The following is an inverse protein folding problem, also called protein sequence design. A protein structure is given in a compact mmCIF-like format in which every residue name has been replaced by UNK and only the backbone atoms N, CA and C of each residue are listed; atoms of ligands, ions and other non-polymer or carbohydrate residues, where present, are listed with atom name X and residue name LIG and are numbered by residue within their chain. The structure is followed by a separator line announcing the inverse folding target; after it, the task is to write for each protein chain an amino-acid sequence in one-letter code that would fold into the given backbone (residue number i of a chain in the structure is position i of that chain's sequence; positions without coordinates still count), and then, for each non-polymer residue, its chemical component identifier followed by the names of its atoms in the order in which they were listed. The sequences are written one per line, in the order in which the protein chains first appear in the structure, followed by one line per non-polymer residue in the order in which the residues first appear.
data_IF_397608025469
#
_entry.id   IF_397608025469
#
_cell.length_a   1.000
_cell.length_b   1.000
_cell.length_c   1.000
_cell.angle_alpha   90.00
_cell.angle_beta   90.00
_cell.angle_gamma   90.00
#
_symmetry.space_group_name_H-M   'P 1'
#
loop_
_entity.id
_entity.type
_entity.pdbx_description
1 polymer ?
#
# COMPACT_ATOMS: atom_id res chain seq x y z
N UNK A 1 6.83 -12.76 -0.95
CA UNK A 1 6.45 -11.11 -0.95
C UNK A 1 7.55 -10.40 -1.97
N UNK A 2 6.46 -9.28 -2.66
CA UNK A 2 7.69 -8.44 -3.77
C UNK A 2 8.03 -7.81 -3.29
N UNK A 3 9.42 -7.28 -2.97
CA UNK A 3 9.53 -6.05 -1.88
C UNK A 3 9.97 -4.61 -3.08
N UNK A 4 10.47 -4.83 -4.44
CA UNK A 4 10.55 -3.80 -5.15
C UNK A 4 9.15 -3.29 -5.56
N UNK A 5 7.85 -4.15 -5.87
CA UNK A 5 6.59 -3.56 -6.26
C UNK A 5 5.83 -2.99 -4.93
N UNK A 6 6.50 -3.27 -3.40
CA UNK A 6 6.03 -2.89 -2.06
C UNK A 6 6.39 -0.95 -1.98
N UNK A 7 7.42 -1.01 -2.97
CA UNK A 7 8.27 0.17 -2.48
C UNK A 7 7.63 1.24 -3.97
N UNK A 8 6.99 0.60 -5.32
CA UNK A 8 6.18 1.15 -6.26
C UNK A 8 5.48 1.59 -5.73
N UNK A 9 4.26 1.09 -5.13
CA UNK A 9 3.03 0.94 -4.30
C UNK A 9 3.09 1.95 -3.44
N UNK A 10 4.03 2.37 -2.22
CA UNK A 10 3.98 3.00 -1.18
C UNK A 10 4.70 4.57 -2.19
N UNK A 11 5.08 4.63 -3.09
CA UNK A 11 5.49 5.84 -3.96
C UNK A 11 4.18 6.44 -4.28
N UNK A 12 3.56 5.68 -5.32
CA UNK A 12 2.14 5.67 -5.80
C UNK A 12 1.28 6.62 -4.95
N UNK A 13 1.28 5.79 -3.77
CA UNK A 13 0.26 6.06 -2.98
C UNK A 13 0.68 7.30 -2.39
N UNK A 14 1.93 8.38 -2.07
CA UNK A 14 2.45 9.63 -1.99
C UNK A 14 1.55 10.14 -3.13
N UNK A 15 1.12 11.79 -2.83
CA UNK A 15 0.50 12.93 -3.04
C UNK A 15 1.53 13.12 -4.60
N UNK A 16 2.76 13.53 -3.75
CA UNK A 16 4.17 13.78 -4.60
C UNK A 16 4.81 12.78 -5.60
N UNK A 17 4.51 11.49 -5.47
CA UNK A 17 4.77 10.55 -6.14
C UNK A 17 6.26 10.15 -5.24
N UNK A 18 6.96 10.67 -4.16
CA UNK A 18 8.27 10.98 -3.81
C UNK A 18 7.86 10.33 -1.88
N UNK A 19 9.10 9.95 -1.69
CA UNK A 19 9.09 9.13 -0.56
C UNK A 19 10.48 9.35 0.24
N UNK A 20 11.09 9.63 0.96
CA UNK A 20 12.02 9.27 2.14
C UNK A 20 11.98 8.28 2.35
N UNK A 21 13.64 7.25 2.72
CA UNK A 21 13.73 6.35 3.43
C UNK A 21 13.06 5.84 4.21
N UNK A 22 12.92 6.61 4.96
CA UNK A 22 12.22 6.61 6.43
C UNK A 22 10.88 6.54 6.24
N UNK A 23 10.12 7.50 5.31
CA UNK A 23 8.84 7.05 5.14
C UNK A 23 8.42 5.36 4.68
N UNK A 24 9.37 5.37 3.65
CA UNK A 24 9.48 3.79 2.88
C UNK A 24 9.43 3.17 4.41
N UNK A 25 10.84 3.18 4.97
CA UNK A 25 10.32 1.81 5.89
C UNK A 25 9.13 1.97 6.92
N UNK A 26 8.97 2.46 7.46
CA UNK A 26 7.48 2.89 8.13
C UNK A 26 6.36 2.97 7.71
N UNK A 27 6.41 2.42 6.27
CA UNK A 27 4.97 1.63 5.75
C UNK A 27 5.36 0.52 5.11
N UNK A 28 6.22 -0.08 5.36
CA UNK A 28 6.88 -1.51 4.96
C UNK A 28 6.47 -1.93 6.73
N UNK A 29 7.02 -1.44 7.90
CA UNK A 29 6.59 -1.69 8.85
C UNK A 29 5.31 -2.02 9.32
N UNK A 30 4.63 -1.18 8.96
CA UNK A 30 2.90 -0.87 8.78
C UNK A 30 2.47 -2.19 7.88
N UNK A 31 2.87 -2.46 6.78
CA UNK A 31 2.43 -3.23 6.27
C UNK A 31 3.06 -5.18 6.67
N UNK A 32 4.21 -5.25 7.33
CA UNK A 32 4.49 -6.12 7.54
C UNK A 32 3.47 -6.83 9.12
N UNK A 33 2.68 -5.51 10.01
CA UNK A 33 2.07 -5.47 11.01
C UNK A 33 0.25 -5.99 10.33
N UNK A 34 -0.18 -5.70 9.13
CA UNK A 34 -1.08 -5.87 8.63
C UNK A 34 -1.54 -7.21 8.36
N UNK A 35 -0.58 -7.72 8.72
CA UNK A 35 -0.84 -9.66 7.82
C UNK A 35 -0.89 -9.78 6.56
N UNK A 36 -1.59 -11.25 6.49
CA UNK A 36 -1.16 -11.46 5.00
C UNK A 36 -2.14 -11.46 3.63
N UNK A 37 -3.18 -10.33 3.86
CA UNK A 37 -3.89 -9.57 2.75
C UNK A 37 -3.04 -8.53 2.33
N UNK A 38 -2.07 -7.85 3.16
CA UNK A 38 -1.24 -6.86 1.94
C UNK A 38 -0.09 -8.09 0.90
N UNK A 39 0.32 -8.49 2.27
CA UNK A 39 1.40 -9.60 1.44
C UNK A 39 0.54 -10.36 0.17
N UNK A 40 -0.33 -11.05 0.06
CA UNK A 40 -0.95 -11.91 -0.84
C UNK A 40 -1.23 -11.11 -2.22
N UNK A 41 -1.46 -9.52 -1.97
CA UNK A 41 -1.84 -8.80 -2.96
C UNK A 41 -0.61 -8.58 -3.54
N UNK A 42 0.27 -7.86 -2.94
CA UNK A 42 1.51 -7.56 -3.15
C UNK A 42 2.62 -9.14 -3.90
N UNK A 43 1.71 -10.02 -3.77
CA UNK A 43 2.39 -11.65 -4.13
C UNK A 43 1.52 -11.57 -5.38
N UNK A 44 0.36 -11.89 -5.73
CA UNK A 44 -0.49 -12.03 -6.70
C UNK A 44 -0.06 -10.78 -8.04
N UNK A 45 -0.02 -9.64 -7.72
CA UNK A 45 0.71 -8.15 -8.70
C UNK A 45 2.11 -8.72 -9.61
N UNK A 46 3.09 -9.47 -7.75
CA UNK A 46 4.59 -9.77 -8.86
C UNK A 46 4.03 -10.89 -9.30
N UNK A 47 3.67 -11.71 -9.15
CA UNK A 47 3.33 -13.16 -10.10
C UNK A 47 2.64 -12.78 -11.38
N UNK A 48 2.57 -11.16 -11.78
CA UNK A 48 1.82 -10.61 -13.11
C UNK A 48 2.82 -9.86 -13.83
N UNK A 49 3.93 -9.83 -12.69
CA UNK A 49 5.36 -9.28 -13.39
C UNK A 49 6.69 -9.91 -12.71
N UNK A 50 6.76 -10.82 -13.37
CA UNK A 50 7.72 -12.26 -12.69
C UNK A 50 9.84 -11.31 -12.79
N UNK A 51 9.67 -10.66 -13.96
CA UNK A 51 10.72 -10.27 -14.30
C UNK A 51 10.68 -8.69 -14.20
N UNK A 52 10.00 -7.78 -12.96
CA UNK A 52 9.63 -7.19 -12.35
C UNK A 52 11.05 -6.58 -12.05
N UNK A 53 11.70 -5.57 -12.54
CA UNK A 53 12.83 -4.47 -12.34
C UNK A 53 12.93 -3.12 -11.60
N UNK A 54 12.22 -2.46 -11.33
CA UNK A 54 11.85 -0.85 -10.45
C UNK A 54 13.24 -0.27 -11.40
N UNK A 55 14.49 -0.49 -10.86
CA UNK A 55 15.61 0.53 -11.33
C UNK A 55 16.09 0.52 -12.88
N UNK A 56 16.12 -0.80 -12.87
CA UNK A 56 16.20 -1.28 -14.44
C UNK A 56 15.69 -0.97 -15.55
N UNK A 57 14.57 -0.80 -15.06
CA UNK A 57 13.39 -0.19 -16.16
C UNK A 57 12.86 0.94 -15.82
N UNK A 58 13.86 1.74 -15.10
CA UNK A 58 13.15 3.13 -14.51
C UNK A 58 12.18 3.77 -14.36
N UNK A 59 11.59 2.70 -13.36
CA UNK A 59 10.15 2.98 -12.79
C UNK A 59 10.21 4.20 -11.22
N UNK A 60 11.87 3.63 -10.97
CA UNK A 60 11.85 4.84 -10.20
C UNK A 60 13.16 5.61 -10.12
N UNK A 61 12.89 6.50 -9.28
CA UNK A 61 15.08 7.39 -9.37
C UNK A 61 15.26 7.60 -8.32
N UNK A 62 16.39 6.97 -7.39
CA UNK A 62 17.36 7.22 -6.51
C UNK A 62 17.31 8.18 -6.30
N UNK A 63 17.16 9.70 -5.81
CA UNK A 63 17.72 10.94 -5.44
C UNK A 63 18.51 10.81 -4.07
N UNK A 64 19.19 11.61 -3.99
CA UNK A 64 20.16 11.89 -2.24
C UNK A 64 19.32 12.23 -1.36
N UNK A 65 18.62 10.84 -0.63
CA UNK A 65 17.54 10.96 0.66
C UNK A 65 16.40 10.87 0.04
N UNK A 66 15.93 10.49 -1.17
CA UNK A 66 14.57 10.90 -1.63
C UNK A 66 14.58 10.25 -2.93
N UNK A 67 13.49 8.54 -2.98
CA UNK A 67 12.74 8.00 -3.95
C UNK A 67 11.53 8.66 -4.63
N UNK A 68 11.27 8.75 -5.63
CA UNK A 68 10.64 9.89 -6.90
C UNK A 68 10.31 8.26 -7.74
N UNK A 69 8.70 7.69 -8.35
CA UNK A 69 8.02 7.11 -8.79
C UNK A 69 8.23 8.41 -10.23
N UNK A 70 8.50 7.15 -11.40
CA UNK A 70 8.81 7.87 -12.69
C UNK A 70 6.84 8.14 -13.00
N UNK A 71 6.90 8.93 -14.38
CA UNK A 71 5.57 8.44 -14.87
C UNK A 71 5.55 7.41 -15.51
N UNK A 72 6.42 6.48 -15.74
CA UNK A 72 6.54 5.31 -16.45
C UNK A 72 6.02 4.34 -15.31
N UNK A 73 6.91 4.20 -14.22
CA UNK A 73 6.35 3.63 -13.13
C UNK A 73 5.15 3.65 -12.46
N UNK A 74 4.52 5.03 -13.07
CA UNK A 74 2.70 5.16 -12.49
C UNK A 74 2.24 4.59 -13.49
N UNK A 75 2.60 4.62 -14.78
CA UNK A 75 1.72 4.14 -15.88
C UNK A 75 1.83 2.58 -16.20
N UNK A 76 2.86 1.60 -15.60
CA UNK A 76 3.02 0.47 -15.20
C UNK A 76 2.48 0.04 -14.27
N UNK A 77 2.11 0.11 -12.97
CA UNK A 77 1.80 0.13 -11.89
C UNK A 77 -0.29 0.18 -12.33
N UNK A 78 -0.89 1.13 -13.21
CA UNK A 78 -2.09 1.43 -13.52
C UNK A 78 -2.24 0.25 -14.49
N UNK A 79 -1.43 -0.33 -15.27
CA UNK A 79 -1.48 -1.37 -16.20
C UNK A 79 -1.52 -2.40 -15.64
N UNK A 80 -0.64 -3.12 -14.62
CA UNK A 80 -0.63 -4.00 -13.85
C UNK A 80 -1.92 -4.09 -12.44
N UNK A 81 -2.42 -2.95 -12.27
CA UNK A 81 -3.20 -2.88 -11.31
C UNK A 81 -5.10 -2.95 -12.23
N UNK A 82 -4.74 -2.65 -13.40
CA UNK A 82 -5.58 -2.36 -14.16
C UNK A 82 -6.18 -3.80 -14.94
N UNK A 83 -5.18 -4.22 -15.17
CA UNK A 83 -5.30 -6.19 -14.98
C UNK A 83 -5.35 -6.77 -13.78
N UNK A 84 -5.60 -6.47 -13.14
CA UNK A 84 -5.60 -6.99 -11.62
C UNK A 84 -7.31 -6.21 -10.75
N UNK A 85 -7.77 -4.96 -11.04
CA UNK A 85 -9.27 -4.41 -10.64
C UNK A 85 -10.10 -5.06 -11.07
N UNK A 86 -10.10 -5.95 -12.30
CA UNK A 86 -10.92 -6.87 -12.75
C UNK A 86 -11.49 -7.66 -11.96
N UNK A 87 -10.71 -7.90 -10.76
CA UNK A 87 -11.14 -9.24 -10.25
C UNK A 87 -10.57 -8.68 -8.32
N UNK A 88 -10.45 -7.26 -8.34
CA UNK A 88 -10.48 -6.44 -7.11
C UNK A 88 -11.77 -5.45 -6.76
N UNK A 89 -13.20 -5.82 -7.34
CA UNK A 89 -14.51 -5.17 -6.53
C UNK A 89 -13.89 -5.80 -5.10
N UNK A 90 -14.45 -5.23 -4.12
CA UNK A 90 -14.90 -5.26 -2.78
C UNK A 90 -13.46 -4.95 -2.08
N UNK A 91 -14.13 -3.92 -0.39
CA UNK A 91 -13.87 -3.85 1.02
C UNK A 91 -12.58 -2.72 1.11
N UNK A 92 -12.54 -1.37 0.39
CA UNK A 92 -12.30 0.06 1.25
C UNK A 92 -13.60 -0.37 1.87
N UNK A 93 -14.18 -1.19 2.60
CA UNK A 93 -15.45 -0.43 3.85
C UNK A 93 -14.17 0.05 4.87
N UNK A 94 -14.93 1.20 4.77
CA UNK A 94 -14.79 2.23 6.07
C UNK A 94 -14.84 2.29 7.41
N UNK A 95 -13.78 2.50 8.25
CA UNK A 95 -13.63 1.97 9.13
C UNK A 95 -15.04 2.70 9.83
N UNK A 96 -16.62 2.21 9.85
CA UNK A 96 -17.77 2.80 10.12
C UNK A 96 -17.13 3.30 12.21
N UNK A 97 -17.34 4.33 12.43
CA UNK A 97 -17.09 5.00 13.83
C UNK A 97 -17.40 4.02 14.56
N UNK A 98 -16.70 3.68 15.56
CA UNK A 98 -17.54 2.89 16.59
C UNK A 98 -17.67 4.22 17.76
N UNK A 99 -19.25 4.33 17.40
CA UNK A 99 -19.47 5.01 18.88
C UNK A 99 -20.01 4.74 19.79
N UNK A 100 -18.36 5.41 20.78
CA UNK A 100 -18.66 5.30 22.20
C UNK A 100 -19.64 5.87 22.30
N UNK A 101 -20.79 5.48 23.38
CA UNK A 101 -21.26 6.13 24.32
C UNK A 101 -21.61 5.94 25.55
N UNK A 102 -20.62 5.82 26.37
CA UNK A 102 -20.61 6.01 27.40
C UNK A 102 -22.06 6.79 28.56
N UNK A 103 -22.63 5.54 29.10
CA UNK A 103 -23.92 6.61 30.00
C UNK A 103 -23.64 5.59 31.28
N UNK A 104 -23.08 6.10 32.60
CA UNK A 104 -23.46 5.79 33.89
C UNK A 104 -24.54 4.80 34.61
N UNK A 105 -24.00 4.01 35.39
CA UNK A 105 -23.69 4.15 36.45
C UNK A 105 -24.84 3.92 37.26
N UNK A 106 -25.10 2.29 38.00
CA UNK A 106 -25.78 2.33 39.09
C UNK A 106 -27.20 1.81 39.59
N UNK A 107 -27.63 1.22 40.63
CA UNK A 107 -28.82 0.50 40.78
C UNK A 107 -29.66 1.26 42.91
N UNK A 108 -30.60 0.90 42.61
CA UNK A 108 -30.65 -0.55 43.63
C UNK A 108 -32.20 -0.78 43.48
N UNK A 109 -32.53 -2.44 43.30
CA UNK A 109 -32.88 -3.63 44.58
C UNK A 109 -34.37 -3.23 44.89
N UNK A 110 -35.24 -4.53 45.03
CA UNK A 110 -36.46 -4.28 45.88
C UNK A 110 -36.91 -6.04 45.84
#
# INVERSE_FOLDING_TARGET
MSFQLSILKILDGQTDGRASLEVIRQHLAVFYTSGQEWTGRMNRLAERAPDLDIFRQKLVVREPGMWNITAEGRSFLAILEGRGAANEDIALAEPSSVGLTTGASAPPGS
#
